data_IF_656581498013
#
_entry.id   IF_656581498013
#
_cell.length_a   1.000
_cell.length_b   1.000
_cell.length_c   1.000
_cell.angle_alpha   90.00
_cell.angle_beta   90.00
_cell.angle_gamma   90.00
#
_symmetry.space_group_name_H-M   'P 1'
#
loop_
_entity.id
_entity.type
_entity.pdbx_description
1 polymer ?
#
# COMPACT_ATOMS: atom_id res chain seq x y z
N UNK A 1 -8.07 0.25 27.52
CA UNK A 1 -6.86 0.91 26.55
C UNK A 1 -7.47 2.43 25.68
N UNK A 2 -6.58 3.17 25.60
CA UNK A 2 -6.72 4.21 24.55
C UNK A 2 -6.77 3.83 23.65
N UNK A 3 -8.40 5.00 22.45
CA UNK A 3 -8.12 4.45 21.15
C UNK A 3 -8.61 5.50 20.38
N UNK A 4 -8.42 5.99 19.36
CA UNK A 4 -8.92 7.30 18.37
C UNK A 4 -10.20 6.53 17.50
N UNK A 5 -11.18 7.29 18.40
CA UNK A 5 -12.74 6.77 18.32
C UNK A 5 -13.59 7.84 17.51
N UNK A 6 -14.28 7.53 16.65
CA UNK A 6 -15.36 8.55 16.38
C UNK A 6 -16.77 8.18 15.76
N UNK A 7 -18.29 9.11 16.93
CA UNK A 7 -19.42 8.32 17.19
C UNK A 7 -20.06 8.75 15.95
N UNK A 8 -19.65 9.47 15.04
CA UNK A 8 -20.22 9.84 13.83
C UNK A 8 -19.64 10.37 12.58
N UNK A 9 -19.98 10.71 12.00
CA UNK A 9 -19.51 10.96 10.51
C UNK A 9 -19.03 12.63 10.47
N UNK A 10 -17.88 12.86 9.73
CA UNK A 10 -17.78 14.39 10.22
C UNK A 10 -16.30 15.02 9.38
N UNK A 11 -15.72 16.41 10.03
CA UNK A 11 -14.62 16.81 10.02
C UNK A 11 -13.35 16.01 11.31
N UNK A 12 -12.78 16.59 10.92
CA UNK A 12 -11.68 15.67 11.46
C UNK A 12 -11.75 15.95 13.32
N UNK A 13 -12.21 16.72 13.87
CA UNK A 13 -12.58 17.16 15.08
C UNK A 13 -13.80 15.90 15.77
N UNK A 14 -14.45 15.07 14.47
CA UNK A 14 -15.48 13.57 15.30
C UNK A 14 -14.16 12.50 15.55
N UNK A 15 -13.00 12.79 15.71
CA UNK A 15 -11.87 11.72 15.98
C UNK A 15 -12.05 12.03 17.92
N UNK A 16 -11.93 11.33 18.91
CA UNK A 16 -12.02 11.26 20.25
C UNK A 16 -11.17 10.35 20.69
N UNK A 17 -10.20 10.98 21.30
CA UNK A 17 -8.99 9.92 22.31
C UNK A 17 -9.58 9.56 23.36
N UNK A 18 -10.34 8.47 23.94
CA UNK A 18 -11.24 7.85 24.68
C UNK A 18 -10.77 6.16 25.43
N UNK A 19 -11.33 6.70 26.29
CA UNK A 19 -10.91 4.50 27.18
C UNK A 19 -11.67 3.47 26.50
N UNK A 20 -11.41 2.67 26.72
CA UNK A 20 -12.40 1.77 25.72
C UNK A 20 -11.91 0.39 26.34
N UNK A 21 -12.61 -0.73 26.68
CA UNK A 21 -12.65 -2.12 27.19
C UNK A 21 -11.40 -2.61 26.55
N UNK A 22 -10.50 -3.10 27.11
CA UNK A 22 -9.31 -3.74 26.57
C UNK A 22 -10.12 -5.14 25.44
N UNK A 23 -9.28 -5.44 24.21
CA UNK A 23 -9.81 -6.80 23.50
C UNK A 23 -9.10 -7.75 24.04
N UNK A 24 -9.58 -8.99 23.78
CA UNK A 24 -9.49 -9.87 24.20
C UNK A 24 -9.11 -11.24 23.08
N UNK A 25 -8.48 -11.65 22.84
CA UNK A 25 -8.22 -12.67 21.90
C UNK A 25 -9.24 -14.10 21.85
N UNK A 26 -9.93 -13.48 20.83
CA UNK A 26 -10.65 -14.74 20.54
C UNK A 26 -9.82 -16.42 19.81
N UNK A 27 -10.29 -17.74 19.55
CA UNK A 27 -9.78 -18.69 19.50
C UNK A 27 -8.36 -18.56 18.51
N UNK A 28 -8.75 -17.77 17.38
CA UNK A 28 -8.03 -17.73 15.94
C UNK A 28 -6.96 -16.52 15.87
N UNK A 29 -7.14 -15.29 16.81
CA UNK A 29 -6.86 -14.11 16.81
C UNK A 29 -5.64 -14.03 17.96
N UNK A 30 -5.07 -12.47 17.43
CA UNK A 30 -4.13 -12.22 18.54
C UNK A 30 -4.51 -11.16 19.03
N UNK A 31 -4.37 -10.67 20.19
CA UNK A 31 -4.43 -9.05 20.65
C UNK A 31 -2.46 -8.40 20.65
N UNK A 32 -2.50 -7.58 20.15
CA UNK A 32 -1.48 -6.91 19.57
C UNK A 32 -1.07 -5.31 20.53
N UNK A 33 -0.39 -5.45 21.31
CA UNK A 33 0.34 -3.82 21.84
C UNK A 33 0.80 -2.92 20.07
N UNK A 34 -0.17 -2.19 19.84
CA UNK A 34 0.06 -1.00 18.93
C UNK A 34 1.65 -0.22 18.98
N UNK A 35 2.38 -0.15 18.25
CA UNK A 35 3.47 0.58 18.68
C UNK A 35 3.34 1.48 17.30
N UNK A 36 2.56 1.25 16.15
CA UNK A 36 2.56 1.74 14.85
C UNK A 36 1.33 1.93 13.74
N UNK A 37 0.84 2.84 13.68
CA UNK A 37 -0.45 2.72 12.27
C UNK A 37 -0.35 3.77 11.62
N UNK A 38 -0.49 3.56 10.13
CA UNK A 38 -0.38 4.63 8.95
C UNK A 38 -1.68 5.44 8.86
N UNK A 39 -1.81 6.28 8.58
CA UNK A 39 -2.75 7.48 8.30
C UNK A 39 -3.38 7.22 7.07
N UNK A 40 -4.27 6.88 6.44
CA UNK A 40 -4.60 6.47 4.62
C UNK A 40 -5.46 7.69 4.37
N UNK A 41 -5.14 8.26 3.38
CA UNK A 41 -5.80 9.28 3.01
C UNK A 41 -7.41 9.34 2.57
N UNK A 42 -6.83 7.85 1.06
CA UNK A 42 -8.26 7.03 0.87
C UNK A 42 -9.71 6.14 1.62
N UNK A 43 -8.47 5.82 3.02
CA UNK A 43 -9.81 5.02 3.71
C UNK A 43 -9.44 5.48 5.05
N UNK A 44 -8.70 6.02 5.57
CA UNK A 44 -9.08 6.33 6.93
C UNK A 44 -9.95 8.16 7.01
N UNK A 45 -9.41 9.03 6.47
CA UNK A 45 -9.85 10.19 5.85
C UNK A 45 -11.01 10.11 5.56
N UNK A 46 -11.54 9.69 4.23
CA UNK A 46 -12.71 9.59 3.48
C UNK A 46 -13.77 8.59 4.58
N UNK A 47 -13.31 7.91 5.10
CA UNK A 47 -14.00 6.72 5.99
C UNK A 47 -14.78 8.05 6.96
N UNK A 48 -13.69 8.58 7.71
CA UNK A 48 -13.98 9.48 8.71
C UNK A 48 -15.22 10.26 8.21
N UNK A 49 -14.67 10.84 7.27
CA UNK A 49 -15.32 12.05 7.19
C UNK A 49 -16.77 11.92 5.83
N UNK A 50 -17.31 10.18 5.93
CA UNK A 50 -18.31 9.74 5.31
C UNK A 50 -18.18 9.98 4.00
N UNK A 51 -17.33 10.24 3.37
CA UNK A 51 -17.29 10.59 1.92
C UNK A 51 -16.52 8.96 1.07
N UNK A 52 -16.72 7.86 1.96
CA UNK A 52 -16.42 6.42 0.97
C UNK A 52 -17.53 5.29 2.31
N UNK A 53 -18.52 5.89 1.47
CA UNK A 53 -20.00 4.65 1.66
C UNK A 53 -19.77 3.19 1.56
N UNK A 54 -19.13 2.97 0.39
CA UNK A 54 -18.88 1.83 -0.33
C UNK A 54 -17.86 0.79 0.28
N UNK A 55 -17.25 1.51 1.74
CA UNK A 55 -16.62 0.48 2.57
C UNK A 55 -17.67 -0.09 3.86
N UNK A 56 -18.73 0.35 3.63
CA UNK A 56 -19.87 -0.02 4.52
C UNK A 56 -19.44 0.37 5.72
N UNK A 57 -18.38 1.12 6.54
CA UNK A 57 -18.00 1.21 7.69
C UNK A 57 -19.27 2.22 8.61
N UNK A 58 -19.67 1.73 10.11
CA UNK A 58 -21.11 2.45 10.63
C UNK A 58 -19.92 3.04 11.87
N UNK A 59 -20.94 4.37 12.67
CA UNK A 59 -19.72 4.84 13.44
C UNK A 59 -21.30 4.29 14.88
N UNK A 60 -20.35 3.69 15.96
CA UNK A 60 -18.73 4.01 16.31
C UNK A 60 -18.18 3.23 15.95
N UNK A 61 -16.57 3.48 15.76
CA UNK A 61 -15.71 3.17 15.01
C UNK A 61 -14.28 3.44 14.71
N UNK A 62 -13.42 2.22 15.55
CA UNK A 62 -11.90 3.12 15.26
C UNK A 62 -10.99 2.37 14.07
N UNK A 63 -10.64 3.12 13.48
CA UNK A 63 -9.80 3.12 12.03
C UNK A 63 -8.31 2.45 12.54
N UNK A 64 -7.22 2.68 11.51
CA UNK A 64 -6.34 2.04 11.11
C UNK A 64 -6.21 0.42 10.23
N UNK A 65 -5.57 0.56 9.55
CA UNK A 65 -5.67 -0.53 8.67
C UNK A 65 -4.66 -1.68 8.79
N UNK A 66 -3.36 -0.82 9.23
CA UNK A 66 -2.37 -1.38 8.98
C UNK A 66 -1.40 -1.49 10.38
N UNK A 67 -1.97 -1.85 11.70
CA UNK A 67 -1.18 -1.60 12.82
C UNK A 67 0.10 -1.86 12.80
N UNK A 68 1.57 -2.16 13.81
CA UNK A 68 1.92 -2.74 13.78
C UNK A 68 2.77 -2.86 15.11
N UNK A 69 3.59 -3.39 15.53
CA UNK A 69 3.41 -3.41 17.41
C UNK A 69 3.95 -5.49 18.04
N UNK A 70 3.47 -5.59 19.02
CA UNK A 70 4.06 -6.84 20.16
C UNK A 70 2.96 -7.31 20.57
N UNK A 71 3.20 -8.87 20.00
CA UNK A 71 1.81 -9.98 20.49
C UNK A 71 1.74 -9.89 21.95
N UNK A 72 0.56 -9.71 22.68
CA UNK A 72 0.55 -9.68 24.23
C UNK A 72 -0.07 -11.39 24.52
N UNK A 73 -1.43 -11.27 23.24
CA UNK A 73 -1.90 -12.45 23.82
C UNK A 73 -2.42 -13.14 22.42
N UNK A 74 -2.29 -14.52 22.79
CA UNK A 74 -2.65 -15.40 21.20
C UNK A 74 -3.86 -16.34 21.75
N UNK A 75 -4.61 -16.45 20.92
CA UNK A 75 -5.85 -17.44 21.16
C UNK A 75 -5.75 -18.87 20.91
N UNK A 76 -6.25 -19.91 21.44
CA UNK A 76 -5.88 -20.91 21.51
C UNK A 76 -5.81 -22.08 20.46
N UNK A 77 -6.22 -21.27 19.47
CA UNK A 77 -5.75 -21.98 17.86
C UNK A 77 -4.47 -21.76 17.18
N UNK A 78 -4.09 -20.83 17.90
CA UNK A 78 -3.04 -19.85 17.25
C UNK A 78 -2.00 -20.45 17.72
N UNK A 79 -1.04 -21.00 16.34
CA UNK A 79 0.21 -21.98 16.51
C UNK A 79 1.59 -21.52 15.69
N UNK A 80 0.99 -20.11 15.10
CA UNK A 80 2.25 -19.62 13.98
C UNK A 80 2.76 -17.90 14.90
N UNK A 81 2.16 -17.74 16.25
CA UNK A 81 2.49 -16.79 16.37
C UNK A 81 2.37 -16.71 17.96
N UNK A 82 3.48 -16.00 18.91
CA UNK A 82 3.85 -15.96 20.15
C UNK A 82 3.68 -15.18 20.73
N UNK A 83 3.25 -14.72 22.07
CA UNK A 83 3.40 -13.42 23.16
C UNK A 83 5.40 -13.07 22.59
N UNK A 84 4.97 -11.49 22.56
CA UNK A 84 6.37 -11.19 22.22
C UNK A 84 7.00 -11.25 21.09
N UNK A 85 6.07 -11.92 19.79
CA UNK A 85 6.49 -11.70 18.70
C UNK A 85 5.95 -10.27 17.84
N UNK A 86 6.98 -9.87 17.06
CA UNK A 86 6.87 -8.31 16.74
C UNK A 86 6.08 -8.80 15.39
N UNK A 87 4.80 -7.97 15.26
CA UNK A 87 4.09 -8.22 14.07
C UNK A 87 3.61 -7.05 13.29
N UNK A 88 3.49 -7.32 12.05
CA UNK A 88 2.31 -6.30 11.42
C UNK A 88 1.25 -6.32 10.18
N UNK A 89 -0.27 -6.32 10.66
CA UNK A 89 -1.33 -6.43 10.26
C UNK A 89 -1.43 -6.09 8.82
N UNK A 90 -1.68 -7.42 8.08
CA UNK A 90 -2.42 -6.73 6.92
C UNK A 90 -3.97 -6.68 6.80
N UNK A 91 -4.18 -5.70 5.77
CA UNK A 91 -5.46 -5.71 5.88
C UNK A 91 -6.97 -7.00 5.36
N UNK A 92 -6.06 -7.62 4.63
CA UNK A 92 -7.36 -9.06 4.39
C UNK A 92 -7.11 -9.80 5.47
N UNK A 93 -8.31 -10.16 5.59
CA UNK A 93 -8.93 -11.11 6.49
C UNK A 93 -9.45 -12.70 6.02
N UNK A 94 -9.57 -13.59 7.02
CA UNK A 94 -9.98 -14.98 6.83
C UNK A 94 -11.65 -14.81 5.87
N UNK A 95 -11.82 -15.39 5.09
CA UNK A 95 -13.39 -15.09 4.95
C UNK A 95 -13.20 -14.01 4.18
N UNK A 96 -12.92 -13.33 3.71
CA UNK A 96 -12.66 -12.29 2.83
C UNK A 96 -13.17 -10.84 3.13
N UNK A 97 -13.10 -11.06 4.54
CA UNK A 97 -13.39 -9.79 5.21
C UNK A 97 -12.01 -8.07 4.97
N UNK A 98 -11.94 -7.24 6.21
CA UNK A 98 -11.04 -6.18 5.30
C UNK A 98 -10.62 -5.69 6.97
N UNK A 99 -9.76 -5.79 7.58
CA UNK A 99 -9.55 -5.24 9.35
C UNK A 99 -9.31 -3.85 8.67
N UNK A 100 -9.96 -3.28 10.05
CA UNK A 100 -9.82 -1.87 10.35
C UNK A 100 -11.27 -1.62 9.47
N UNK A 101 -12.12 -2.35 8.93
CA UNK A 101 -12.92 -1.68 8.25
C UNK A 101 -14.32 -2.72 8.98
N UNK A 102 -14.39 -3.71 8.61
CA UNK A 102 -15.86 -4.69 9.14
C UNK A 102 -15.02 -5.03 10.90
N UNK A 103 -14.21 -4.52 11.50
CA UNK A 103 -13.85 -5.00 12.96
C UNK A 103 -12.74 -2.94 13.14
N UNK A 104 -12.86 -2.97 14.36
CA UNK A 104 -11.94 -2.14 14.97
C UNK A 104 -10.68 -1.77 14.42
N UNK A 105 -9.98 -1.09 14.19
CA UNK A 105 -9.15 -1.01 13.64
C UNK A 105 -7.44 -1.00 14.67
N UNK A 106 -6.65 -0.48 14.21
CA UNK A 106 -4.99 -0.26 15.02
C UNK A 106 -5.53 1.07 15.51
N UNK A 107 -6.13 2.21 15.31
CA UNK A 107 -5.48 3.56 16.05
C UNK A 107 -6.01 3.56 17.65
N UNK A 108 -5.53 2.45 18.14
CA UNK A 108 -5.27 2.43 19.63
C UNK A 108 -3.99 1.38 20.20
N UNK A 109 -4.32 1.85 21.37
CA UNK A 109 -2.80 1.62 22.13
C UNK A 109 -3.24 -0.33 22.22
N UNK A 110 -4.09 -0.66 22.15
CA UNK A 110 -4.25 -2.54 21.63
C UNK A 110 -5.37 -3.34 20.51
N UNK A 111 -4.54 -4.06 19.88
CA UNK A 111 -5.70 -4.64 18.96
C UNK A 111 -6.41 -5.83 18.47
N UNK A 112 -7.20 -6.15 18.59
CA UNK A 112 -7.43 -7.20 17.99
C UNK A 112 -7.54 -7.98 16.59
N UNK A 113 -6.62 -8.70 16.44
CA UNK A 113 -6.62 -9.18 14.83
C UNK A 113 -6.42 -10.26 14.82
N UNK A 114 -6.91 -11.09 13.25
CA UNK A 114 -7.02 -12.35 12.98
C UNK A 114 -5.20 -12.90 12.81
N UNK A 115 -4.93 -13.82 13.46
CA UNK A 115 -3.74 -14.35 13.25
C UNK A 115 -2.95 -14.55 12.15
N UNK A 116 -4.22 -14.81 11.43
CA UNK A 116 -3.48 -14.96 9.78
C UNK A 116 -3.36 -14.07 9.01
N UNK A 117 -3.84 -12.82 9.62
CA UNK A 117 -3.83 -11.35 8.73
C UNK A 117 -2.26 -10.92 9.84
N UNK A 118 -1.52 -11.39 10.29
CA UNK A 118 -0.80 -11.02 10.93
C UNK A 118 0.99 -11.55 10.21
N UNK A 119 1.25 -10.84 9.96
CA UNK A 119 3.00 -11.12 9.48
C UNK A 119 4.23 -10.78 10.55
N UNK A 120 5.45 -11.50 10.73
CA UNK A 120 6.21 -11.63 11.53
C UNK A 120 7.03 -10.13 11.07
N UNK A 121 7.63 -9.10 11.84
CA UNK A 121 8.26 -8.04 11.53
C UNK A 121 9.71 -8.46 11.80
N UNK A 122 10.76 -8.28 10.50
CA UNK A 122 12.35 -8.56 10.95
C UNK A 122 12.68 -7.73 12.04
N UNK A 123 13.51 -7.94 13.01
CA UNK A 123 14.22 -7.03 13.89
C UNK A 123 14.81 -5.92 13.14
N UNK A 124 15.10 -5.76 12.66
CA UNK A 124 16.20 -5.18 11.58
C UNK A 124 14.59 -3.39 11.01
N UNK A 125 13.56 -4.23 10.69
CA UNK A 125 12.80 -3.21 10.16
C UNK A 125 12.13 -2.31 11.37
N UNK A 126 12.11 -1.07 11.74
CA UNK A 126 11.02 -0.59 12.72
C UNK A 126 9.71 -0.46 12.57
N UNK A 127 8.62 -0.64 13.17
CA UNK A 127 7.50 -0.87 13.38
C UNK A 127 6.92 0.22 12.64
N UNK A 128 7.11 2.03 12.60
CA UNK A 128 6.60 3.16 11.57
C UNK A 128 6.80 2.32 9.89
N UNK A 129 8.00 1.62 10.00
CA UNK A 129 8.23 1.27 8.29
C UNK A 129 7.21 -0.06 8.02
N UNK A 130 7.20 -0.77 9.04
CA UNK A 130 6.37 -2.05 9.25
C UNK A 130 5.20 -1.83 8.93
N UNK A 131 4.27 -1.06 8.91
CA UNK A 131 2.73 -0.55 8.58
C UNK A 131 3.01 -0.29 7.44
N UNK A 132 3.90 0.72 6.82
CA UNK A 132 3.55 1.05 5.06
C UNK A 132 3.72 -0.30 4.54
N UNK A 133 4.77 -0.93 5.08
CA UNK A 133 5.07 -2.41 4.05
C UNK A 133 3.84 -3.25 4.19
N UNK A 134 3.45 -2.92 5.20
CA UNK A 134 2.41 -4.61 5.34
C UNK A 134 0.99 -4.12 4.90
N UNK A 135 0.88 -2.61 4.37
CA UNK A 135 0.00 -1.94 3.63
C UNK A 135 0.01 -1.67 2.30
N UNK A 136 1.28 -1.83 1.42
CA UNK A 136 1.27 -1.40 0.37
C UNK A 136 2.60 -2.23 -0.09
N UNK A 137 3.04 -3.44 0.67
CA UNK A 137 4.11 -4.32 -0.11
C UNK A 137 3.51 -5.60 -0.49
N UNK A 138 2.28 -6.52 0.02
CA UNK A 138 1.59 -7.26 -0.72
C UNK A 138 1.70 -6.61 -1.92
N UNK A 139 0.57 -5.95 -2.27
CA UNK A 139 -0.19 -5.71 -3.01
C UNK A 139 1.20 -5.28 -4.56
N UNK A 140 2.14 -4.45 -3.96
CA UNK A 140 3.09 -4.11 -4.87
C UNK A 140 3.83 -5.76 -5.07
N UNK A 141 4.14 -6.70 -4.65
CA UNK A 141 5.02 -7.77 -4.74
C UNK A 141 3.68 -8.59 -5.21
N UNK A 142 2.92 -8.70 -5.30
CA UNK A 142 1.72 -9.20 -6.03
C UNK A 142 1.04 -9.24 -7.32
N UNK A 143 1.49 -7.94 -7.97
CA UNK A 143 1.06 -6.89 -9.17
C UNK A 143 3.02 -7.32 -10.04
N UNK A 144 4.01 -7.45 -9.32
CA UNK A 144 4.80 -7.46 -10.10
C UNK A 144 5.32 -9.27 -10.28
N UNK A 145 5.29 -10.16 -9.67
CA UNK A 145 5.82 -11.16 -9.46
C UNK A 145 4.48 -12.42 -9.45
N UNK A 146 3.54 -12.02 -8.93
CA UNK A 146 2.36 -13.39 -8.97
C UNK A 146 1.19 -13.17 -10.19
N UNK A 147 0.92 -11.88 -10.56
CA UNK A 147 0.45 -11.23 -11.61
C UNK A 147 1.43 -11.11 -12.91
N UNK A 148 2.36 -10.00 -12.63
CA UNK A 148 3.31 -9.51 -13.34
C UNK A 148 4.03 -10.58 -13.80
N UNK A 149 4.40 -11.78 -13.09
CA UNK A 149 5.65 -12.70 -13.76
C UNK A 149 7.04 -12.11 -14.00
N UNK A 150 7.28 -10.83 -13.69
CA UNK A 150 8.21 -10.31 -13.43
C UNK A 150 9.75 -11.10 -13.15
N UNK A 151 10.97 -11.24 -14.43
CA UNK A 151 11.28 -12.06 -14.40
C UNK A 151 12.94 -10.95 -14.49
N UNK A 152 14.02 -11.11 -13.83
CA UNK A 152 15.52 -10.72 -14.11
C UNK A 152 15.75 -10.26 -15.68
N UNK A 153 16.54 -8.82 -15.77
CA UNK A 153 16.63 -9.12 -17.37
C UNK A 153 15.45 -8.58 -18.52
N UNK A 154 13.87 -8.21 -17.55
CA UNK A 154 12.83 -7.72 -18.11
C UNK A 154 12.73 -6.47 -18.08
N UNK A 155 11.84 -5.50 -18.23
CA UNK A 155 11.56 -4.41 -18.37
C UNK A 155 10.33 -3.78 -18.08
N UNK A 156 9.94 -3.39 -16.69
CA UNK A 156 9.20 -3.15 -16.41
C UNK A 156 8.63 -1.18 -16.43
N UNK A 157 7.29 -0.78 -16.98
CA UNK A 157 7.15 0.53 -16.93
C UNK A 157 6.00 0.67 -15.51
N UNK A 158 6.81 1.70 -14.26
CA UNK A 158 5.95 1.69 -13.23
C UNK A 158 5.22 3.10 -13.55
N UNK A 159 4.13 3.07 -13.31
CA UNK A 159 3.17 4.36 -13.11
C UNK A 159 2.96 4.59 -11.76
N UNK A 160 3.03 5.93 -11.71
CA UNK A 160 3.19 6.73 -10.57
C UNK A 160 4.10 6.54 -9.25
N UNK A 161 5.35 6.79 -9.92
CA UNK A 161 6.34 6.72 -8.92
C UNK A 161 6.85 7.18 -8.03
N UNK A 162 5.80 8.27 -7.52
CA UNK A 162 6.04 8.87 -6.36
C UNK A 162 4.60 8.68 -5.09
N UNK A 163 4.34 7.68 -5.69
CA UNK A 163 3.17 7.07 -4.87
C UNK A 163 3.59 5.73 -3.70
N UNK A 164 3.10 5.18 -2.76
CA UNK A 164 3.32 4.29 -2.25
C UNK A 164 3.67 2.54 -2.83
N UNK A 165 2.68 3.03 -3.34
CA UNK A 165 2.72 1.05 -4.35
C UNK A 165 3.73 1.69 -5.77
N UNK A 166 4.11 2.68 -5.86
CA UNK A 166 5.05 3.08 -7.10
C UNK A 166 6.11 2.84 -6.65
N UNK A 167 6.49 3.44 -5.58
CA UNK A 167 7.47 3.48 -4.44
C UNK A 167 8.24 1.94 -4.26
N UNK A 168 7.50 1.40 -3.87
CA UNK A 168 7.91 -0.23 -3.12
C UNK A 168 7.94 -0.67 -4.59
N UNK A 169 7.56 -0.82 -5.72
CA UNK A 169 7.66 -1.27 -6.94
C UNK A 169 8.62 -1.09 -7.18
N UNK A 170 9.23 -0.16 -7.76
CA UNK A 170 10.46 0.13 -8.54
C UNK A 170 11.18 -0.16 -7.45
N UNK A 171 11.57 -0.06 -6.21
CA UNK A 171 12.78 -0.88 -5.62
C UNK A 171 12.73 -2.97 -5.39
N UNK A 172 11.78 -3.05 -5.17
CA UNK A 172 10.93 -4.70 -5.67
C UNK A 172 11.51 -4.86 -6.77
N UNK A 173 10.97 -4.46 -8.15
CA UNK A 173 11.72 -4.74 -9.36
C UNK A 173 13.33 -4.49 -9.45
N UNK A 174 13.83 -3.38 -8.87
CA UNK A 174 15.31 -3.48 -9.06
C UNK A 174 15.94 -4.34 -8.37
N UNK A 175 15.77 -4.98 -7.00
CA UNK A 175 16.42 -5.96 -6.38
C UNK A 175 16.08 -7.35 -7.57
N UNK A 176 14.65 -7.67 -8.08
CA UNK A 176 14.86 -8.88 -8.89
C UNK A 176 15.79 -8.72 -10.11
N UNK A 177 16.81 -7.53 -10.36
CA UNK A 177 17.09 -7.12 -11.38
C UNK A 177 16.31 -7.01 -13.03
N UNK A 178 15.42 -6.31 -12.76
CA UNK A 178 14.27 -5.82 -13.85
C UNK A 178 15.52 -4.60 -14.55
N UNK A 179 15.13 -4.19 -15.53
CA UNK A 179 15.06 -2.59 -16.10
C UNK A 179 13.84 -1.77 -15.59
N UNK A 180 13.84 -0.61 -14.39
CA UNK A 180 12.96 -0.12 -14.20
C UNK A 180 12.73 1.41 -14.92
N UNK A 181 11.28 1.68 -15.59
CA UNK A 181 11.28 3.03 -16.03
C UNK A 181 10.38 3.35 -15.33
N UNK A 182 10.14 4.29 -14.22
CA UNK A 182 9.67 4.93 -14.01
C UNK A 182 9.00 6.24 -14.20
N UNK A 183 7.15 6.38 -14.04
CA UNK A 183 6.85 6.96 -15.00
C UNK A 183 6.19 7.82 -14.12
N UNK A 184 5.89 9.12 -14.19
CA UNK A 184 4.95 10.27 -13.11
C UNK A 184 4.94 11.61 -13.80
N UNK A 185 3.44 12.25 -13.79
CA UNK A 185 2.86 13.49 -13.88
C UNK A 185 3.80 14.77 -13.78
N UNK A 186 4.95 14.47 -13.17
CA UNK A 186 5.27 16.11 -13.13
C UNK A 186 7.40 15.44 -12.96
N UNK A 187 8.37 16.32 -13.56
CA UNK A 187 9.48 16.29 -13.48
C UNK A 187 9.98 16.12 -11.85
N UNK A 188 9.50 16.25 -10.70
CA UNK A 188 9.59 16.47 -9.73
C UNK A 188 9.79 14.92 -9.36
N UNK A 189 8.22 14.49 -9.49
CA UNK A 189 7.38 13.20 -9.20
C UNK A 189 8.58 11.84 -9.97
N UNK A 190 8.92 12.25 -11.47
CA UNK A 190 9.47 11.52 -11.98
C UNK A 190 11.39 11.00 -11.59
N UNK A 191 11.67 11.98 -11.24
CA UNK A 191 13.09 12.20 -10.47
C UNK A 191 12.97 11.36 -9.03
N UNK A 192 12.04 11.48 -8.15
CA UNK A 192 11.66 10.54 -6.71
C UNK A 192 12.12 8.71 -7.43
N UNK A 193 11.40 8.78 -8.47
CA UNK A 193 11.67 7.25 -9.30
C UNK A 193 13.21 6.91 -9.04
N UNK A 194 14.22 8.13 -9.84
CA UNK A 194 15.08 7.65 -9.62
C UNK A 194 15.91 7.66 -8.63
N UNK A 195 15.77 8.35 -7.80
CA UNK A 195 16.38 8.10 -6.21
C UNK A 195 15.91 6.83 -5.84
N UNK A 196 15.07 6.38 -5.95
CA UNK A 196 14.44 4.53 -5.71
C UNK A 196 14.91 3.71 -6.23
N UNK A 197 15.73 4.24 -7.14
CA UNK A 197 17.10 3.07 -8.26
C UNK A 197 16.34 2.97 -9.05
N UNK A 198 15.30 3.64 -10.13
CA UNK A 198 14.73 3.16 -11.65
C UNK A 198 15.82 3.88 -12.41
N UNK A 199 15.67 2.51 -13.80
CA UNK A 199 17.17 3.07 -14.36
C UNK A 199 16.85 4.15 -15.23
N UNK A 200 15.19 4.46 -15.70
CA UNK A 200 14.73 5.78 -16.46
C UNK A 200 13.82 6.20 -15.57
N UNK A 201 13.21 7.41 -15.85
CA UNK A 201 11.95 8.58 -15.86
C UNK A 201 11.88 9.54 -16.60
N UNK A 202 10.33 8.94 -16.44
CA UNK A 202 9.92 9.75 -17.64
C UNK A 202 8.41 10.68 -16.78
N UNK A 203 8.32 11.67 -17.23
CA UNK A 203 7.92 13.30 -17.06
C UNK A 203 6.35 13.20 -18.34
N UNK A 204 5.69 12.06 -17.86
CA UNK A 204 4.40 12.29 -18.79
C UNK A 204 3.57 13.57 -19.05
N UNK A 205 4.10 14.49 -18.13
CA UNK A 205 3.42 15.73 -18.65
C UNK A 205 4.24 16.67 -19.77
N UNK A 206 5.31 16.34 -20.16
CA UNK A 206 6.19 17.35 -20.86
C UNK A 206 6.21 16.64 -21.59
N UNK A 207 5.99 14.88 -22.28
CA UNK A 207 6.44 13.98 -23.53
C UNK A 207 5.79 13.22 -23.38
N UNK A 208 4.93 12.42 -24.74
CA UNK A 208 4.77 11.47 -24.84
C UNK A 208 4.93 10.45 -24.13
N UNK A 209 4.18 9.65 -23.54
CA UNK A 209 4.39 8.11 -22.84
C UNK A 209 4.91 7.17 -23.36
N UNK A 210 4.43 7.19 -24.26
CA UNK A 210 4.69 5.58 -25.57
C UNK A 210 5.64 6.21 -26.16
N UNK A 211 5.91 7.29 -26.83
CA UNK A 211 7.34 7.65 -27.32
C UNK A 211 8.15 7.84 -26.90
N UNK A 212 8.14 8.14 -25.30
CA UNK A 212 9.28 7.85 -24.58
C UNK A 212 9.58 6.77 -24.50
N UNK A 213 9.06 5.50 -24.41
CA UNK A 213 9.00 4.43 -23.77
C UNK A 213 9.52 3.45 -24.95
N UNK A 214 9.75 4.16 -25.90
CA UNK A 214 9.74 3.18 -27.14
C UNK A 214 11.48 3.82 -27.25
N UNK A 215 11.15 4.89 -26.91
CA UNK A 215 13.15 5.65 -27.55
C UNK A 215 14.02 5.27 -26.20
N UNK A 216 13.64 4.49 -25.31
CA UNK A 216 13.74 4.31 -23.73
C UNK A 216 14.12 2.53 -24.61
N UNK A 217 13.39 2.25 -25.02
CA UNK A 217 13.95 0.47 -25.09
C UNK A 217 13.93 0.22 -26.51
N UNK A 218 14.97 0.93 -27.40
CA UNK A 218 14.73 0.73 -28.81
C UNK A 218 13.85 0.41 -29.93
N UNK A 219 12.63 0.88 -29.03
CA UNK A 219 11.35 0.29 -29.98
C UNK A 219 10.65 -1.24 -29.73
N UNK A 220 11.05 -2.03 -28.84
CA UNK A 220 11.10 -3.04 -28.27
C UNK A 220 9.91 -3.00 -27.72
N UNK A 221 9.82 -1.90 -26.43
CA UNK A 221 8.42 -1.79 -25.47
C UNK A 221 9.51 -2.48 -24.24
N UNK A 222 7.92 -2.54 -23.46
CA UNK A 222 7.98 -3.34 -21.93
C UNK A 222 7.67 -4.31 -21.60
N UNK A 223 8.17 -5.54 -21.14
CA UNK A 223 7.60 -6.57 -20.52
C UNK A 223 6.32 -6.34 -19.57
N UNK A 224 6.53 -5.47 -19.07
CA UNK A 224 5.60 -5.45 -17.41
C UNK A 224 5.18 -3.85 -17.58
N UNK A 225 3.70 -3.79 -17.99
CA UNK A 225 3.24 -2.45 -17.19
C UNK A 225 2.48 -2.17 -15.90
N UNK A 226 2.79 -1.78 -14.91
CA UNK A 226 2.97 -1.71 -13.76
C UNK A 226 1.84 -0.52 -13.52
N UNK A 227 0.59 -0.52 -13.40
CA UNK A 227 -0.41 0.60 -13.41
C UNK A 227 -0.74 0.74 -11.90
N UNK A 228 -0.93 1.66 -11.46
CA UNK A 228 -1.67 2.00 -10.33
C UNK A 228 -2.99 3.43 -9.77
N UNK A 229 -2.15 3.80 -11.06
CA UNK A 229 -3.41 4.99 -11.65
C UNK A 229 -4.95 5.32 -11.91
N UNK A 230 -4.88 4.47 -12.90
CA UNK A 230 -5.88 4.39 -14.02
C UNK A 230 -6.20 5.48 -14.47
N UNK A 231 -5.02 6.30 -15.21
CA UNK A 231 -5.51 7.62 -16.12
C UNK A 231 -6.17 6.92 -17.37
N UNK A 232 -7.11 7.81 -17.46
CA UNK A 232 -7.85 7.44 -18.61
C UNK A 232 -6.81 8.12 -20.28
N UNK A 233 -5.97 9.24 -19.92
CA UNK A 233 -5.02 9.79 -21.04
C UNK A 233 -3.74 8.72 -21.11
N UNK A 234 -3.22 8.43 -20.02
CA UNK A 234 -1.96 8.10 -19.84
C UNK A 234 -1.92 6.19 -20.04
N UNK A 235 -2.81 5.80 -19.15
CA UNK A 235 -3.01 4.09 -19.15
C UNK A 235 -3.14 3.64 -20.63
N UNK A 236 -3.79 4.30 -21.72
CA UNK A 236 -3.68 3.64 -22.83
C UNK A 236 -2.46 3.53 -23.54
N UNK A 237 -1.78 4.63 -23.38
CA UNK A 237 -0.42 4.59 -24.25
C UNK A 237 0.93 3.98 -23.80
N UNK A 238 0.79 3.52 -21.62
CA UNK A 238 1.20 2.08 -21.00
C UNK A 238 1.13 1.22 -21.92
N UNK A 239 -0.13 0.70 -22.09
CA UNK A 239 -0.83 -0.77 -22.85
C UNK A 239 -0.01 -0.53 -24.45
N UNK A 240 -0.02 0.25 -24.66
CA UNK A 240 0.63 0.22 -26.14
C UNK A 240 1.95 0.38 -26.65
N UNK A 241 2.32 0.73 -25.09
CA UNK A 241 4.06 0.43 -24.88
C UNK A 241 4.65 -0.99 -24.37
N UNK A 242 3.79 -1.53 -24.49
CA UNK A 242 4.02 -3.01 -24.41
C UNK A 242 4.64 -3.70 -25.49
N UNK A 243 5.25 -4.76 -25.26
CA UNK A 243 5.59 -5.56 -26.26
C UNK A 243 4.61 -6.86 -26.64
N UNK A 244 5.33 -7.58 -27.64
CA UNK A 244 4.26 -9.19 -27.82
C UNK A 244 4.31 -9.86 -26.39
N UNK A 245 3.32 -10.65 -26.25
CA UNK A 245 2.69 -11.09 -24.59
C UNK A 245 3.33 -10.30 -23.86
N UNK A 246 3.85 -9.04 -23.90
CA UNK A 246 3.50 -8.12 -22.46
C UNK A 246 2.26 -8.57 -21.78
N UNK A 247 2.60 -8.01 -20.36
CA UNK A 247 1.57 -7.88 -19.33
C UNK A 247 1.37 -6.54 -19.05
N UNK A 248 -0.04 -6.27 -18.41
CA UNK A 248 -0.41 -4.86 -18.10
C UNK A 248 -1.30 -5.58 -16.78
N UNK A 249 -1.13 -5.13 -15.43
CA UNK A 249 -1.31 -5.39 -14.00
C UNK A 249 -1.64 -3.91 -13.17
N UNK A 250 -2.67 -4.20 -12.63
CA UNK A 250 -3.52 -2.81 -12.24
C UNK A 250 -4.06 -2.85 -10.58
N UNK A 251 -3.61 -2.11 -9.69
CA UNK A 251 -4.25 -2.12 -8.08
C UNK A 251 -5.48 -0.63 -8.07
N UNK A 252 -5.13 0.58 -8.98
CA UNK A 252 -5.95 1.65 -8.74
C UNK A 252 -6.69 1.82 -9.44
N UNK A 253 -7.83 3.02 -9.09
CA UNK A 253 -8.84 3.65 -9.98
C UNK A 253 -8.67 5.01 -9.67
N UNK A 254 -7.71 5.89 -9.28
CA UNK A 254 -7.60 6.78 -8.92
C UNK A 254 -7.48 8.49 -9.70
N UNK A 255 -6.63 7.80 -10.89
CA UNK A 255 -7.01 8.84 -12.04
C UNK A 255 -8.39 8.81 -12.95
N UNK A 256 -9.22 7.35 -12.60
CA UNK A 256 -10.74 7.60 -13.17
C UNK A 256 -10.84 5.58 -13.06
N UNK A 257 -12.70 5.47 -12.65
CA UNK A 257 -12.42 4.21 -13.23
C UNK A 257 -12.95 3.17 -14.66
N UNK A 258 -12.67 4.19 -15.67
CA UNK A 258 -12.80 3.88 -16.86
C UNK A 258 -11.30 4.19 -17.63
N UNK A 259 -11.30 3.13 -18.65
CA UNK A 259 -9.81 3.77 -19.60
C UNK A 259 -10.28 3.68 -20.89
N UNK A 260 -10.11 3.88 -21.71
CA UNK A 260 -10.27 3.13 -23.34
C UNK A 260 -9.00 2.51 -23.05
N UNK A 261 -9.12 0.79 -23.89
CA UNK A 261 -8.60 -0.04 -24.35
C UNK A 261 -8.42 0.11 -25.96
N UNK A 262 -7.24 0.16 -26.82
CA UNK A 262 -7.66 -0.48 -28.10
C UNK A 262 -7.46 -2.17 -27.98
N UNK A 263 -8.60 -2.40 -28.38
CA UNK A 263 -8.85 -4.30 -28.80
C UNK A 263 -7.88 -4.45 -29.82
N UNK A 264 -7.74 -3.95 -30.92
CA UNK A 264 -6.55 -4.63 -31.81
C UNK A 264 -5.20 -4.56 -31.64
N UNK A 265 -4.81 -3.94 -30.57
CA UNK A 265 -3.06 -3.88 -29.85
C UNK A 265 -3.33 -4.95 -28.99
N UNK A 266 -4.20 -5.37 -28.27
CA UNK A 266 -4.61 -6.47 -27.40
C UNK A 266 -4.22 -7.84 -28.58
N UNK A 267 -5.58 -7.72 -29.19
CA UNK A 267 -5.36 -9.27 -29.54
C UNK A 267 -4.16 -9.21 -30.70
N UNK A 268 -3.63 -8.33 -31.26
CA UNK A 268 -1.95 -8.15 -31.73
C UNK A 268 -1.10 -8.86 -31.37
N UNK A 269 -0.64 -8.40 -30.09
CA UNK A 269 0.27 -7.94 -29.32
C UNK A 269 0.34 -9.19 -28.41
N UNK A 270 -1.26 -9.98 -28.23
CA UNK A 270 -1.43 -10.87 -27.73
C UNK A 270 -1.31 -10.62 -26.13
N UNK A 271 -1.78 -9.45 -25.57
CA UNK A 271 -1.44 -8.93 -24.35
C UNK A 271 -2.33 -9.60 -22.99
N UNK A 272 -1.86 -9.59 -21.64
CA UNK A 272 -2.20 -10.01 -20.89
C UNK A 272 -3.02 -9.23 -19.83
N UNK A 273 -4.30 -8.74 -18.90
CA UNK A 273 -4.21 -7.38 -19.07
C UNK A 273 -5.02 -7.96 -17.24
N UNK A 274 -4.52 -7.62 -16.42
CA UNK A 274 -5.02 -8.07 -14.99
C UNK A 274 -5.11 -7.31 -14.02
N UNK A 275 -6.26 -7.26 -12.93
CA UNK A 275 -6.37 -6.45 -12.08
C UNK A 275 -5.84 -6.88 -11.05
N UNK A 276 -5.66 -6.50 -9.76
CA UNK A 276 -5.34 -7.13 -8.18
C UNK A 276 -6.31 -6.86 -7.43
N UNK A 277 -7.26 -8.04 -7.35
CA UNK A 277 -8.61 -7.63 -6.26
C UNK A 277 -8.11 -7.56 -4.63
N UNK A 278 -6.96 -8.81 -4.40
CA UNK A 278 -6.62 -8.89 -2.88
C UNK A 278 -4.70 -9.49 -3.19
N UNK A 279 -4.30 -9.02 -2.21
CA UNK A 279 -3.12 -9.82 -1.75
C UNK A 279 -3.11 -10.42 -0.94
N UNK A 280 -2.15 -11.78 -0.45
CA UNK A 280 -2.08 -12.34 0.40
C UNK A 280 -1.17 -12.03 1.56
N UNK A 281 -1.38 -12.52 2.76
CA UNK A 281 -0.48 -11.49 4.01
C UNK A 281 0.57 -12.27 3.85
N UNK A 282 1.12 -13.04 3.49
CA UNK A 282 2.68 -14.00 3.08
C UNK A 282 3.23 -13.00 2.21
N UNK A 283 2.74 -12.28 1.06
CA UNK A 283 3.61 -11.46 0.05
C UNK A 283 4.05 -10.36 0.41
N UNK A 284 3.73 -9.94 2.50
CA UNK A 284 4.53 -9.04 2.67
C UNK A 284 6.07 -9.25 3.38
N UNK A 285 6.33 -10.89 3.22
CA UNK A 285 7.60 -11.41 3.68
C UNK A 285 8.49 -10.87 2.97
N UNK A 286 8.70 -10.90 1.52
CA UNK A 286 9.57 -10.56 0.63
C UNK A 286 10.53 -9.53 1.00
N UNK A 287 8.60 -8.81 1.24
CA UNK A 287 9.25 -7.15 1.38
C UNK A 287 9.66 -6.47 2.68
N UNK A 288 9.25 -7.45 3.64
CA UNK A 288 10.22 -7.04 5.09
C UNK A 288 11.65 -7.78 4.92
N UNK A 289 11.72 -8.89 4.13
CA UNK A 289 13.26 -9.44 3.92
C UNK A 289 13.95 -8.43 3.37
N UNK A 290 13.40 -7.40 1.91
CA UNK A 290 14.23 -6.47 1.17
C UNK A 290 14.23 -5.51 2.15
N UNK A 291 13.66 -5.08 2.97
CA UNK A 291 14.00 -4.09 3.79
C UNK A 291 14.80 -4.17 5.41
N UNK A 292 15.01 -5.35 5.47
CA UNK A 292 15.88 -5.95 6.18
C UNK A 292 17.32 -5.70 6.05
N UNK A 293 17.62 -6.31 4.43
CA UNK A 293 18.44 -6.14 3.65
C UNK A 293 18.84 -4.61 3.28
N UNK A 294 18.15 -3.73 3.72
CA UNK A 294 18.67 -2.45 3.08
C UNK A 294 17.79 -1.84 1.55
N UNK A 295 17.45 -2.67 1.00
CA UNK A 295 16.94 -2.89 -0.41
C UNK A 295 15.44 -2.02 -0.57
N UNK A 296 14.69 -2.14 0.37
CA UNK A 296 13.49 -1.62 0.10
C UNK A 296 13.42 -0.51 1.47
N UNK A 297 12.99 0.95 1.38
CA UNK A 297 13.04 1.80 1.97
C UNK A 297 11.56 2.69 1.92
N UNK A 298 10.79 2.85 2.71
CA UNK A 298 9.57 3.74 2.65
C UNK A 298 10.02 5.02 3.44
N UNK A 299 9.08 6.34 2.36
CA UNK A 299 9.11 7.46 3.10
C UNK A 299 8.08 7.49 3.99
N UNK A 300 8.81 8.21 5.09
CA UNK A 300 7.63 8.80 6.54
C UNK A 300 8.11 10.10 6.54
N UNK A 301 6.74 10.70 6.10
CA UNK A 301 6.88 11.83 6.53
C UNK A 301 7.02 12.71 7.64
N UNK A 302 6.60 11.97 8.99
CA UNK A 302 6.85 12.34 10.28
C UNK A 302 5.99 10.86 11.57
N UNK A 303 6.32 10.41 12.41
CA UNK A 303 5.41 10.18 13.27
C UNK A 303 5.60 10.93 14.19
N UNK A 304 4.32 10.98 15.02
CA UNK A 304 3.76 11.86 16.01
C UNK A 304 2.56 10.84 16.81
N UNK A 305 2.57 11.10 18.65
CA UNK A 305 1.90 10.42 18.96
C UNK A 305 0.02 10.30 18.68
N UNK A 306 -0.65 9.13 18.82
CA UNK A 306 -1.76 8.33 18.62
C UNK A 306 -2.75 9.85 18.69
N UNK A 307 -2.85 10.28 20.00
CA UNK A 307 -3.91 11.69 20.25
C UNK A 307 -3.59 12.73 19.34
N UNK A 308 -2.61 12.85 18.37
CA UNK A 308 -2.81 13.69 17.49
C UNK A 308 -3.38 13.53 16.01
N UNK A 309 -3.99 12.37 16.32
CA UNK A 309 -4.57 11.80 14.56
C UNK A 309 -5.64 12.80 14.40
N UNK A 310 -6.57 13.40 14.53
CA UNK A 310 -7.36 15.00 13.89
C UNK A 310 -6.56 15.70 13.62
N UNK A 311 -5.57 16.12 14.15
CA UNK A 311 -4.51 17.48 13.44
C UNK A 311 -3.94 16.25 12.07
N UNK A 312 -3.80 15.45 12.26
CA UNK A 312 -2.96 14.74 10.77
C UNK A 312 -3.94 14.50 10.04
N UNK A 313 -5.44 13.97 10.08
CA UNK A 313 -6.48 13.89 9.02
C UNK A 313 -6.73 15.63 8.43
N UNK A 314 -7.14 16.46 9.17
CA UNK A 314 -6.82 17.45 9.11
C UNK A 314 -5.76 18.20 8.05
N UNK A 315 -4.72 17.92 8.34
CA UNK A 315 -3.11 17.92 7.43
C UNK A 315 -3.08 17.32 6.14
N UNK A 316 -3.75 16.26 6.06
CA UNK A 316 -4.11 14.75 4.93
C UNK A 316 -5.00 15.91 4.29
N UNK A 317 -6.08 16.52 4.68
CA UNK A 317 -7.24 16.96 3.77
C UNK A 317 -6.73 18.16 3.15
N UNK A 318 -6.25 19.06 3.93
CA UNK A 318 -5.16 20.35 3.14
C UNK A 318 -4.42 20.13 2.41
N UNK A 319 -3.59 19.28 2.38
CA UNK A 319 -2.54 19.08 1.55
C UNK A 319 -1.85 17.99 2.08
N UNK A 320 -1.90 16.85 0.59
CA UNK A 320 -1.44 15.32 0.90
C UNK A 320 0.30 15.33 0.98
N UNK A 321 0.84 14.76 1.82
CA UNK A 321 2.08 14.43 2.45
C UNK A 321 2.76 13.78 1.22
N UNK A 322 4.17 14.04 1.03
CA UNK A 322 4.96 13.60 0.47
C UNK A 322 5.18 11.94 0.76
N UNK A 323 5.07 11.61 2.29
CA UNK A 323 5.50 10.91 2.83
C UNK A 323 4.50 10.01 3.51
N UNK A 324 4.80 8.79 4.58
CA UNK A 324 3.10 8.44 5.35
C UNK A 324 3.72 8.92 6.70
N UNK A 325 2.14 9.52 7.03
CA UNK A 325 1.88 9.87 8.42
C UNK A 325 1.83 8.54 9.62
N UNK A 326 2.25 8.63 10.57
CA UNK A 326 2.56 7.44 11.39
C UNK A 326 1.94 8.00 12.75
N UNK A 327 0.98 7.07 13.11
CA UNK A 327 0.67 7.59 14.31
C UNK A 327 1.08 6.69 15.15
N UNK A 328 1.99 6.86 16.24
CA UNK A 328 2.73 6.20 17.59
C UNK A 328 1.84 6.21 18.67
N UNK A 329 1.19 4.90 19.50
CA UNK A 329 0.46 4.68 21.03
C UNK A 329 1.56 5.21 21.34
N UNK A 330 2.54 4.86 21.52
CA UNK A 330 3.71 4.76 22.38
C UNK A 330 4.00 5.72 22.91
N UNK A 331 3.61 7.00 22.33
CA UNK A 331 4.44 8.19 22.38
C UNK A 331 3.33 9.10 23.45
N UNK A 332 2.92 9.74 24.46
CA UNK A 332 2.39 10.79 25.45
C UNK A 332 1.34 10.00 26.43
#
# INVERSE_FOLDING_TARGET
MKAMIFNEFGPPGVLHYEELPDPVAGPDDVVIEVHAVSVNRVLDVAIRAGTAPHYGVAPPHVLGVDPSGVVVETGGNVSNLSVGDRVSVTMGMPGGGRYGIECFGGDSQLTRAPAASCVKVRDEVGFAEATVISRHGPVAYNLLFNLGELKAGQTVLILGAAGNLGSIGIQLAKAAGATVIAAAGSAARAAIGTALGADHAVDYSAVNLKDAIMDITDGDGVDLFYDNIANPDICPLGIESLKRFGRMVTAGAHGGPVVPVNFATVYHQQLTIMGNPRSKAQDALPCFDAAAEGNLKVVIDRVVPLAEAPAMHALMEADPAVGKIILDSTLG
#
